data_IF_069209052606
#
_entry.id   IF_069209052606
#
_cell.length_a   1.000
_cell.length_b   1.000
_cell.length_c   1.000
_cell.angle_alpha   90.00
_cell.angle_beta   90.00
_cell.angle_gamma   90.00
#
_symmetry.space_group_name_H-M   'P 1'
#
loop_
_entity.id
_entity.type
_entity.pdbx_description
1 polymer ?
#
# COMPACT_ATOMS: atom_id res chain seq x y z
N UNK A 1 6.58 6.06 10.68
CA UNK A 1 5.48 5.73 11.53
C UNK A 1 4.71 4.88 11.01
N UNK A 2 4.49 3.17 11.46
CA UNK A 2 3.73 2.39 10.71
C UNK A 2 2.45 2.32 11.93
N UNK A 3 1.43 2.31 11.25
CA UNK A 3 -0.07 2.07 11.91
C UNK A 3 -0.76 0.98 11.59
N UNK A 4 -1.28 0.10 12.11
CA UNK A 4 -1.98 -1.00 11.46
C UNK A 4 -3.72 -0.99 12.06
N UNK A 5 -4.91 -1.40 11.50
CA UNK A 5 -6.26 -0.69 11.43
C UNK A 5 -6.92 -2.46 11.80
N UNK A 6 -7.68 -2.36 13.13
CA UNK A 6 -7.91 -3.74 12.55
C UNK A 6 -9.75 -2.98 12.92
N UNK A 7 -10.15 -4.64 12.66
CA UNK A 7 -11.70 -4.82 12.97
C UNK A 7 -12.32 -4.70 14.72
N UNK A 8 -13.13 -3.77 15.53
CA UNK A 8 -13.28 -4.40 16.29
C UNK A 8 -14.27 -5.89 16.42
N UNK A 9 -13.19 -6.79 17.41
CA UNK A 9 -14.14 -7.85 17.78
C UNK A 9 -13.70 -8.94 16.46
N UNK A 10 -13.09 -8.92 15.71
CA UNK A 10 -12.19 -9.65 14.79
C UNK A 10 -10.66 -9.33 14.65
N UNK A 11 -9.75 -10.85 14.55
CA UNK A 11 -8.71 -10.51 13.69
C UNK A 11 -8.04 -10.22 12.59
N UNK A 12 -9.20 -9.57 12.14
CA UNK A 12 -8.95 -8.94 10.82
C UNK A 12 -8.84 -7.49 10.26
N UNK A 13 -7.19 -7.62 9.59
CA UNK A 13 -6.34 -6.54 9.15
C UNK A 13 -7.25 -5.77 8.49
N UNK A 14 -7.60 -4.42 8.49
CA UNK A 14 -8.58 -3.40 7.64
C UNK A 14 -7.34 -2.79 6.76
N UNK A 15 -6.10 -2.38 7.54
CA UNK A 15 -5.45 -1.34 6.84
C UNK A 15 -4.05 -1.88 7.45
N UNK A 16 -3.12 -1.75 6.79
CA UNK A 16 -0.99 -1.44 7.00
C UNK A 16 -1.08 -0.41 6.48
N UNK A 17 -0.63 0.58 7.51
CA UNK A 17 -0.48 1.92 6.79
C UNK A 17 0.95 2.61 7.18
N UNK A 18 1.72 2.77 6.52
CA UNK A 18 3.23 3.68 6.60
C UNK A 18 3.16 5.58 5.77
N UNK A 19 3.43 6.38 7.16
CA UNK A 19 4.14 7.86 6.69
C UNK A 19 5.81 7.54 7.10
N UNK A 20 6.25 7.92 5.52
CA UNK A 20 7.50 8.70 5.91
C UNK A 20 7.37 9.77 6.33
N UNK A 21 8.17 10.54 7.42
CA UNK A 21 8.12 12.01 7.37
C UNK A 21 9.73 12.51 7.43
N UNK A 22 10.06 13.77 6.28
CA UNK A 22 10.69 14.03 6.28
C UNK A 22 11.88 14.45 7.17
N UNK A 23 12.84 13.92 7.00
CA UNK A 23 14.20 14.97 8.07
C UNK A 23 15.20 15.62 7.04
N UNK A 24 15.86 16.58 8.04
CA UNK A 24 16.54 17.35 7.49
C UNK A 24 17.96 16.76 7.59
N UNK A 25 18.98 17.23 6.58
CA UNK A 25 20.23 16.99 6.80
C UNK A 25 20.89 15.64 5.65
N UNK A 26 21.68 15.78 5.23
CA UNK A 26 22.14 14.70 4.58
C UNK A 26 21.42 13.37 4.56
N UNK A 27 21.93 13.07 5.34
CA UNK A 27 21.08 11.46 5.39
C UNK A 27 19.12 11.29 4.58
N UNK A 28 18.83 12.74 4.73
CA UNK A 28 17.32 12.43 3.99
C UNK A 28 17.07 11.60 2.81
N UNK A 29 17.87 11.56 2.05
CA UNK A 29 17.79 10.48 0.69
C UNK A 29 17.88 9.30 1.46
N UNK A 30 18.72 8.53 2.36
CA UNK A 30 19.01 7.17 2.68
C UNK A 30 17.60 7.06 3.54
N UNK A 31 17.66 7.57 4.59
CA UNK A 31 16.26 7.46 5.52
C UNK A 31 14.82 7.18 4.23
N UNK A 32 14.79 8.18 3.20
CA UNK A 32 13.61 8.34 2.43
C UNK A 32 14.00 6.35 1.88
N UNK A 33 14.65 5.91 0.72
CA UNK A 33 15.07 4.72 0.57
C UNK A 33 14.67 3.67 1.73
N UNK A 34 15.21 3.50 2.79
CA UNK A 34 15.09 2.61 3.69
C UNK A 34 13.41 2.71 3.86
N UNK A 35 12.59 4.01 4.02
CA UNK A 35 11.15 3.60 4.19
C UNK A 35 10.45 3.15 2.89
N UNK A 36 11.06 3.32 1.98
CA UNK A 36 10.28 2.97 0.96
C UNK A 36 11.13 1.24 0.55
N UNK A 37 11.80 0.59 0.75
CA UNK A 37 12.22 -0.72 1.32
C UNK A 37 11.24 -1.14 2.19
N UNK A 38 10.70 -0.83 3.27
CA UNK A 38 9.47 -1.28 4.33
C UNK A 38 8.04 -0.87 3.57
N UNK A 39 7.82 -0.26 2.49
CA UNK A 39 6.67 0.14 2.00
C UNK A 39 6.58 -1.11 0.90
N UNK A 40 7.78 -1.13 0.35
CA UNK A 40 7.60 -2.51 -0.55
C UNK A 40 7.68 -4.13 0.50
N UNK A 41 8.11 -3.84 1.42
CA UNK A 41 8.06 -5.13 2.25
C UNK A 41 6.62 -5.73 2.37
N UNK A 42 5.56 -4.74 2.80
CA UNK A 42 4.73 -4.11 3.43
C UNK A 42 3.66 -5.13 1.93
N UNK A 43 4.05 -5.07 0.92
CA UNK A 43 3.63 -5.18 -0.24
C UNK A 43 3.83 -6.28 -0.35
N UNK A 44 5.00 -7.15 -0.21
CA UNK A 44 5.44 -8.54 -0.07
C UNK A 44 4.27 -9.48 1.21
N UNK A 45 4.37 -8.92 2.14
CA UNK A 45 3.72 -9.44 3.43
C UNK A 45 2.41 -9.85 3.04
N UNK A 46 1.91 -8.91 2.03
CA UNK A 46 0.11 -9.33 2.13
C UNK A 46 0.04 -10.03 -0.06
N UNK A 47 1.37 -10.28 -0.33
CA UNK A 47 1.22 -10.27 -1.81
C UNK A 47 2.40 -11.98 -1.92
N UNK A 48 2.16 -13.20 -0.98
CA UNK A 48 3.28 -13.60 -0.88
C UNK A 48 4.10 -14.46 -2.18
N UNK A 49 3.54 -14.32 -3.59
CA UNK A 49 4.21 -15.25 -4.99
C UNK A 49 5.18 -13.64 -5.08
N UNK A 50 5.07 -12.38 -4.89
CA UNK A 50 5.67 -11.61 -5.12
C UNK A 50 7.39 -11.40 -4.91
N UNK A 51 8.08 -11.83 -5.91
CA UNK A 51 9.51 -11.27 -5.42
C UNK A 51 10.11 -10.04 -4.66
N UNK A 52 11.27 -9.93 -3.95
CA UNK A 52 11.60 -8.39 -3.67
C UNK A 52 11.32 -7.51 -4.62
N UNK A 53 12.21 -7.78 -5.69
CA UNK A 53 12.55 -7.14 -7.26
C UNK A 53 11.16 -6.31 -7.45
N UNK A 54 10.42 -7.80 -7.63
CA UNK A 54 8.32 -7.32 -8.02
C UNK A 54 7.89 -6.46 -7.30
N UNK A 55 7.97 -6.31 -5.50
CA UNK A 55 7.57 -5.64 -4.50
C UNK A 55 8.51 -3.81 -4.75
N UNK A 56 9.21 -4.25 -4.81
CA UNK A 56 9.96 -2.53 -4.79
C UNK A 56 9.67 -1.67 -6.39
N UNK A 57 9.80 -2.48 -7.20
CA UNK A 57 9.19 -2.32 -8.52
C UNK A 57 7.63 -1.63 -8.65
N UNK A 58 6.23 -2.23 -7.88
CA UNK A 58 5.35 -1.98 -7.73
C UNK A 58 5.35 -0.54 -6.94
N UNK A 59 6.03 -0.81 -6.04
CA UNK A 59 6.13 0.57 -5.18
C UNK A 59 6.58 1.62 -5.80
N UNK A 60 7.58 1.30 -6.49
CA UNK A 60 7.99 2.50 -7.59
C UNK A 60 6.68 2.98 -8.64
N UNK A 61 6.10 2.43 -8.94
CA UNK A 61 4.74 2.81 -10.09
C UNK A 61 3.92 3.13 -9.66
N UNK A 62 3.68 2.92 -8.43
CA UNK A 62 2.65 3.50 -7.34
C UNK A 62 2.97 4.84 -6.65
N UNK A 63 4.28 5.21 -6.33
CA UNK A 63 4.85 6.20 -6.39
C UNK A 63 4.98 7.02 -7.34
N UNK A 64 5.47 6.99 -8.49
CA UNK A 64 5.38 7.57 -9.42
C UNK A 64 3.62 7.90 -10.02
N UNK A 65 2.93 7.30 -9.81
CA UNK A 65 1.11 7.33 -10.60
C UNK A 65 0.84 8.56 -9.41
N UNK A 66 1.21 8.32 -7.59
CA UNK A 66 0.55 9.20 -6.87
C UNK A 66 1.26 10.13 -6.72
N UNK A 67 2.37 10.76 -7.39
CA UNK A 67 2.98 11.63 -7.08
C UNK A 67 2.10 13.00 -7.55
N UNK A 68 2.79 14.40 -6.61
CA UNK A 68 1.73 15.32 -6.54
C UNK A 68 0.05 15.25 -6.33
N UNK A 69 -0.24 14.15 -6.50
CA UNK A 69 -1.71 13.86 -5.86
C UNK A 69 -2.02 13.78 -4.17
N UNK A 70 -3.06 14.55 -3.99
CA UNK A 70 -3.40 14.39 -2.78
C UNK A 70 -3.74 12.97 -2.04
N UNK A 71 -4.48 12.16 -3.21
CA UNK A 71 -4.56 10.82 -2.49
C UNK A 71 -4.50 10.32 -4.04
N UNK A 72 -4.09 8.76 -4.09
CA UNK A 72 -4.27 8.04 -5.31
C UNK A 72 -4.15 6.68 -4.89
N UNK A 73 -5.00 5.80 -5.42
CA UNK A 73 -5.45 4.55 -5.34
C UNK A 73 -5.56 3.40 -6.61
N UNK A 74 -4.80 2.07 -6.17
CA UNK A 74 -5.27 1.48 -7.23
C UNK A 74 -5.66 0.07 -6.74
N UNK A 75 -6.37 -0.54 -7.34
CA UNK A 75 -6.97 -2.01 -6.46
C UNK A 75 -6.30 -2.84 -7.77
N UNK A 76 -5.81 -3.86 -7.37
CA UNK A 76 -5.01 -5.15 -8.08
C UNK A 76 -6.07 -6.76 -7.05
N UNK A 77 -6.45 -7.36 -7.40
CA UNK A 77 -7.27 -8.08 -7.04
C UNK A 77 -7.87 -8.06 -5.40
N UNK A 78 -7.80 -8.37 -4.79
CA UNK A 78 -7.99 -8.22 -2.80
C UNK A 78 -7.39 -7.23 -2.09
N UNK A 79 -6.50 -6.65 -2.85
CA UNK A 79 -6.05 -5.16 -2.31
C UNK A 79 -5.95 -3.98 -2.60
N UNK A 80 -6.54 -3.26 -2.19
CA UNK A 80 -6.22 -1.50 -2.62
C UNK A 80 -5.11 -0.94 -1.71
N UNK A 81 -4.21 -0.40 -2.92
CA UNK A 81 -2.74 0.44 -2.43
C UNK A 81 -3.21 1.99 -2.59
N UNK A 82 -2.57 2.34 -1.38
CA UNK A 82 -3.19 3.97 -1.54
C UNK A 82 -1.88 4.87 -1.50
N UNK A 83 -1.58 6.16 -1.66
CA UNK A 83 -0.34 6.99 -1.55
C UNK A 83 -0.70 8.40 -1.65
N UNK A 84 -0.65 8.97 -0.97
CA UNK A 84 -0.74 10.46 -0.54
C UNK A 84 0.67 10.90 -0.22
N UNK A 85 1.07 11.87 -1.59
CA UNK A 85 2.27 12.58 -1.80
C UNK A 85 1.98 13.85 -0.95
N UNK A 86 2.52 14.53 0.19
CA UNK A 86 1.87 15.63 0.77
C UNK A 86 3.45 16.53 0.36
N UNK A 87 4.13 15.81 -0.12
CA UNK A 87 5.60 16.80 -0.66
C UNK A 87 6.47 16.87 0.77
N UNK A 88 6.60 18.45 1.09
CA UNK A 88 7.29 18.67 2.45
C UNK A 88 7.11 18.05 3.55
N UNK A 89 5.49 17.46 3.98
CA UNK A 89 4.97 16.82 4.66
C UNK A 89 5.02 15.52 5.25
N UNK A 90 5.54 14.97 4.12
CA UNK A 90 5.80 13.59 3.78
C UNK A 90 5.53 12.40 3.15
N UNK A 91 5.16 11.16 2.78
CA UNK A 91 4.72 10.23 2.14
C UNK A 91 4.29 9.01 2.59
N UNK A 92 3.27 9.07 2.54
CA UNK A 92 2.29 7.96 3.18
C UNK A 92 2.03 7.39 2.29
N UNK A 93 1.94 5.85 2.74
CA UNK A 93 1.71 4.26 1.69
C UNK A 93 0.19 3.25 2.67
N UNK A 94 -0.43 2.93 1.83
CA UNK A 94 -1.09 2.17 2.84
C UNK A 94 -1.47 0.82 1.66
N UNK A 95 -2.12 -0.36 2.16
CA UNK A 95 -2.76 -1.71 1.90
C UNK A 95 -3.57 -1.52 2.68
N UNK A 96 -4.79 -1.87 1.96
CA UNK A 96 -5.86 -2.19 2.48
C UNK A 96 -6.57 -3.64 1.56
N UNK A 97 -6.58 -4.72 2.41
CA UNK A 97 -7.41 -5.55 2.05
C UNK A 97 -8.87 -5.52 1.85
N UNK A 98 -9.72 -5.77 0.57
CA UNK A 98 -10.95 -5.45 0.57
C UNK A 98 -11.72 -6.61 0.23
N UNK A 99 -12.77 -7.14 0.23
CA UNK A 99 -13.62 -7.97 -0.25
C UNK A 99 -13.90 -8.33 -1.39
N UNK A 100 -13.52 -8.98 -1.91
CA UNK A 100 -14.02 -9.38 -3.35
C UNK A 100 -15.58 -9.96 -3.24
N UNK A 101 -16.56 -9.02 -3.34
CA UNK A 101 -18.36 -10.09 -3.92
C UNK A 101 -18.06 -10.39 -4.59
N UNK A 102 -18.01 -11.69 -4.94
CA UNK A 102 -18.49 -12.03 -6.86
C UNK A 102 -19.70 -11.92 -6.62
N UNK A 103 -19.93 -10.99 -7.59
CA UNK A 103 -21.09 -10.43 -8.07
C UNK A 103 -21.96 -11.55 -8.33
N UNK A 104 -23.50 -11.82 -7.59
CA UNK A 104 -23.89 -13.06 -7.37
C UNK A 104 -24.62 -13.56 -9.24
N UNK A 105 -23.94 -12.87 -10.25
CA UNK A 105 -24.00 -13.57 -11.48
C UNK A 105 -23.18 -14.91 -11.85
N UNK A 106 -23.11 -15.72 -11.30
CA UNK A 106 -22.51 -17.02 -10.87
C UNK A 106 -23.66 -18.08 -10.50
N UNK A 107 -25.23 -17.66 -10.07
CA UNK A 107 -25.95 -18.63 -10.27
C UNK A 107 -26.94 -18.80 -11.41
N UNK A 108 -26.95 -18.45 -11.93
CA UNK A 108 -27.86 -18.30 -13.72
C UNK A 108 -27.15 -19.33 -14.67
N UNK A 109 -25.99 -20.01 -14.80
CA UNK A 109 -24.82 -20.46 -15.74
C UNK A 109 -25.18 -22.41 -15.23
N UNK A 110 -25.82 -22.85 -14.57
CA UNK A 110 -26.45 -24.18 -14.31
C UNK A 110 -27.89 -24.59 -14.42
N UNK A 111 -28.82 -24.13 -15.39
CA UNK A 111 -29.74 -24.63 -15.49
C UNK A 111 -29.91 -25.32 -16.90
#
# INVERSE_FOLDING_TARGET
MLLQRWERGTLKIKSIQMTWLPIQGPEQKAAKAKAQEYMAAVIRTLTPLMTKTQSQKKLQSLLTAGKNKRYYTETEGALRYVVADNGEKGLTFAVEPIKLALSESLEGLNK
#
